data_IF_013391581264
#
_entry.id   IF_013391581264
#
_cell.length_a   1.000
_cell.length_b   1.000
_cell.length_c   1.000
_cell.angle_alpha   90.00
_cell.angle_beta   90.00
_cell.angle_gamma   90.00
#
_symmetry.space_group_name_H-M   'P 1'
#
loop_
_entity.id
_entity.type
_entity.pdbx_description
1 polymer ?
#
# COMPACT_ATOMS: atom_id res chain seq x y z
N UNK A 1 4.23 3.92 -2.49
CA UNK A 1 4.17 4.11 -0.95
C UNK A 1 5.13 3.85 -0.16
N UNK A 2 5.47 4.66 1.31
CA UNK A 2 6.95 4.85 1.76
C UNK A 2 7.69 5.24 1.01
N UNK A 3 7.45 6.40 0.87
CA UNK A 3 8.28 6.89 -0.33
C UNK A 3 9.60 7.37 -0.24
N UNK A 4 10.52 7.26 1.71
CA UNK A 4 11.20 7.98 2.28
C UNK A 4 12.54 6.76 2.27
N UNK A 5 11.66 5.20 1.95
CA UNK A 5 12.42 3.94 1.33
C UNK A 5 13.17 4.03 -0.04
N UNK A 6 12.82 4.73 -0.80
CA UNK A 6 12.94 4.09 -2.22
C UNK A 6 14.48 4.80 -2.59
N UNK A 7 15.13 5.80 -1.80
CA UNK A 7 16.60 6.59 -2.80
C UNK A 7 17.52 7.11 -1.84
N UNK A 8 17.38 6.79 -0.42
CA UNK A 8 18.63 7.74 0.18
C UNK A 8 18.37 6.47 1.31
N UNK A 9 19.99 5.35 1.91
CA UNK A 9 19.92 4.62 2.95
C UNK A 9 19.72 5.55 4.26
N UNK A 10 20.64 6.88 4.24
CA UNK A 10 20.38 7.01 5.42
C UNK A 10 19.72 7.99 5.97
N UNK A 11 18.32 8.17 4.98
CA UNK A 11 17.06 8.50 5.59
C UNK A 11 16.11 7.14 5.88
N UNK A 12 16.50 6.24 5.71
CA UNK A 12 15.83 4.86 5.91
C UNK A 12 16.16 4.87 7.53
N UNK A 13 15.00 4.10 8.39
CA UNK A 13 14.76 3.07 9.33
C UNK A 13 16.13 2.45 9.94
N UNK A 14 16.07 1.40 8.35
CA UNK A 14 17.34 0.42 8.70
C UNK A 14 18.63 0.58 7.77
N UNK A 15 18.69 1.84 7.50
CA UNK A 15 19.83 1.69 6.86
C UNK A 15 20.04 1.12 5.68
N UNK A 16 18.67 0.98 4.51
CA UNK A 16 18.55 0.10 3.62
C UNK A 16 17.45 0.45 2.24
N UNK A 17 17.86 1.16 1.58
CA UNK A 17 16.62 1.09 0.13
C UNK A 17 16.63 0.51 -0.59
N UNK A 18 15.62 1.11 -1.38
CA UNK A 18 14.68 -0.01 -2.44
C UNK A 18 15.80 0.22 -3.66
N UNK A 19 16.71 1.45 -3.89
CA UNK A 19 17.42 1.40 -4.92
C UNK A 19 16.86 1.74 -6.66
N UNK A 20 15.68 2.44 -6.00
CA UNK A 20 14.16 2.59 -7.47
C UNK A 20 15.45 3.58 -8.58
N UNK A 21 15.89 4.29 -8.55
CA UNK A 21 16.80 5.59 -9.25
C UNK A 21 17.98 4.43 -9.75
N UNK A 22 18.44 3.78 -9.34
CA UNK A 22 19.57 2.97 -9.94
C UNK A 22 19.25 2.03 -10.52
N UNK A 23 18.01 1.16 -10.15
CA UNK A 23 17.69 0.09 -11.13
C UNK A 23 16.73 0.69 -12.30
N UNK A 24 15.89 1.37 -12.30
CA UNK A 24 15.05 2.41 -13.42
C UNK A 24 16.11 2.76 -14.54
N UNK A 25 17.12 3.95 -13.89
CA UNK A 25 18.39 4.25 -14.67
C UNK A 25 18.46 2.97 -15.71
N UNK A 26 19.34 1.69 -14.94
CA UNK A 26 19.91 1.07 -15.36
C UNK A 26 18.83 0.51 -16.60
N UNK A 27 17.71 0.36 -16.16
CA UNK A 27 16.46 -0.37 -17.14
C UNK A 27 16.21 0.47 -18.37
N UNK A 28 16.27 1.89 -17.84
CA UNK A 28 16.23 2.52 -19.03
C UNK A 28 17.00 2.84 -19.82
N UNK A 29 18.09 2.83 -19.34
CA UNK A 29 19.53 2.45 -20.58
C UNK A 29 19.32 1.59 -21.19
N UNK A 30 19.14 0.19 -20.81
CA UNK A 30 19.02 -0.76 -21.61
C UNK A 30 17.54 -0.66 -22.67
N UNK A 31 16.96 0.27 -22.33
CA UNK A 31 15.55 0.35 -23.22
C UNK A 31 14.76 -0.76 -22.72
N UNK A 32 14.28 -1.42 -21.90
CA UNK A 32 13.98 -2.26 -21.32
C UNK A 32 12.04 -2.17 -20.73
N UNK A 33 12.40 -0.77 -20.51
CA UNK A 33 11.48 0.16 -19.85
C UNK A 33 11.09 1.28 -20.54
N UNK A 34 9.99 2.18 -20.39
CA UNK A 34 9.53 3.47 -21.24
C UNK A 34 10.32 4.32 -19.95
N UNK A 35 10.12 5.83 -20.17
CA UNK A 35 10.46 6.69 -19.11
C UNK A 35 9.28 6.75 -18.11
N UNK A 36 9.85 6.98 -17.35
CA UNK A 36 8.28 7.21 -16.13
C UNK A 36 9.07 8.11 -15.42
N UNK A 37 7.96 8.90 -14.44
CA UNK A 37 8.43 9.42 -13.03
C UNK A 37 7.59 8.77 -12.01
N UNK A 38 8.65 8.62 -10.78
CA UNK A 38 8.65 7.96 -9.63
C UNK A 38 7.92 9.07 -8.67
N UNK A 39 7.02 8.62 -7.75
CA UNK A 39 6.39 10.01 -6.61
C UNK A 39 6.58 9.15 -5.65
N UNK A 40 7.83 9.28 -4.59
CA UNK A 40 7.56 8.48 -3.46
C UNK A 40 6.87 9.47 -2.49
N UNK A 41 5.98 8.35 -1.89
CA UNK A 41 5.01 9.36 -1.21
C UNK A 41 5.59 8.74 0.75
N UNK A 42 6.37 9.92 1.22
CA UNK A 42 6.30 9.72 2.64
C UNK A 42 4.81 9.51 3.44
N UNK A 43 5.42 8.44 4.42
CA UNK A 43 4.06 7.59 5.04
C UNK A 43 4.16 8.87 6.39
N UNK A 44 3.12 8.27 6.77
CA UNK A 44 2.83 9.86 8.29
C UNK A 44 3.34 9.65 9.55
N UNK A 45 4.48 8.62 9.35
CA UNK A 45 4.74 8.03 10.63
C UNK A 45 3.79 7.47 11.33
N UNK A 46 3.55 8.00 12.65
CA UNK A 46 2.70 7.53 13.69
C UNK A 46 1.46 7.10 12.91
N UNK A 47 0.72 7.71 11.90
CA UNK A 47 -0.47 7.52 11.29
C UNK A 47 -0.51 6.86 10.37
N UNK A 48 0.85 6.08 9.83
CA UNK A 48 1.12 5.35 8.59
C UNK A 48 -0.06 4.12 8.58
N UNK A 49 0.09 3.43 9.96
CA UNK A 49 -1.14 2.53 9.75
C UNK A 49 -2.47 2.49 9.55
N UNK A 50 -3.01 3.78 10.53
CA UNK A 50 -4.19 4.39 10.65
C UNK A 50 -4.60 4.64 8.61
N UNK A 51 -3.63 5.58 8.00
CA UNK A 51 -3.85 5.66 6.59
C UNK A 51 -3.71 4.25 6.02
N UNK A 52 -3.12 3.79 5.96
CA UNK A 52 -2.72 2.27 5.07
C UNK A 52 -3.20 1.40 4.86
N UNK A 53 -4.42 1.14 6.35
CA UNK A 53 -5.40 -0.10 6.63
C UNK A 53 -6.48 0.18 6.10
N UNK A 54 -6.77 -0.96 5.04
CA UNK A 54 -8.20 -0.78 4.06
C UNK A 54 -9.49 -0.31 5.17
N UNK A 55 -9.82 1.07 4.93
CA UNK A 55 -11.17 1.28 5.68
C UNK A 55 -12.37 0.37 5.69
N UNK A 56 -12.79 0.48 4.50
CA UNK A 56 -14.49 -0.57 3.92
C UNK A 56 -14.17 -1.52 4.43
N UNK A 57 -13.04 -2.87 4.02
CA UNK A 57 -13.10 -3.86 4.97
C UNK A 57 -12.73 -4.21 6.74
N UNK A 58 -12.25 -2.93 6.70
CA UNK A 58 -12.69 -2.63 8.34
C UNK A 58 -13.98 -2.60 9.10
N UNK A 59 -14.73 -1.59 8.35
CA UNK A 59 -16.19 -1.27 8.78
C UNK A 59 -17.10 -2.41 8.40
N UNK A 60 -16.69 -2.97 7.53
CA UNK A 60 -17.36 -4.47 7.29
C UNK A 60 -17.13 -5.39 8.41
N UNK A 61 -16.57 -5.44 9.48
CA UNK A 61 -16.33 -5.99 10.65
C UNK A 61 -17.33 -5.67 11.79
N UNK A 62 -17.58 -6.73 12.85
CA UNK A 62 -18.68 -6.10 13.82
C UNK A 62 -17.90 -5.39 15.03
N UNK A 63 -19.13 -4.84 15.50
CA UNK A 63 -18.68 -3.34 16.66
C UNK A 63 -17.56 -4.64 17.39
N UNK A 64 -17.67 -5.70 17.92
CA UNK A 64 -16.68 -6.56 18.74
C UNK A 64 -15.10 -6.82 17.48
N UNK A 65 -15.57 -7.05 16.77
CA UNK A 65 -14.19 -7.16 15.82
C UNK A 65 -13.69 -5.51 16.11
N UNK A 66 -14.04 -4.72 15.51
CA UNK A 66 -13.38 -3.92 15.50
C UNK A 66 -12.50 -2.95 16.56
N UNK A 67 -13.37 -3.19 18.31
CA UNK A 67 -12.75 -2.97 19.02
C UNK A 67 -11.53 -4.04 19.40
N UNK A 68 -11.48 -5.26 18.77
CA UNK A 68 -10.44 -5.81 19.11
C UNK A 68 -8.94 -5.52 18.38
N UNK A 69 -9.38 -5.18 16.76
CA UNK A 69 -8.53 -4.41 15.61
C UNK A 69 -7.80 -3.37 16.63
N UNK A 70 -8.69 -2.33 16.95
CA UNK A 70 -8.47 -1.12 18.23
C UNK A 70 -7.55 -1.18 18.59
N UNK A 71 -7.56 -1.81 19.08
CA UNK A 71 -7.14 -2.24 20.89
C UNK A 71 -5.66 -3.26 20.57
N UNK A 72 -5.94 -3.89 19.01
CA UNK A 72 -4.33 -4.68 18.88
C UNK A 72 -3.38 -3.87 19.51
N UNK A 73 -1.67 -4.17 20.00
CA UNK A 73 -0.85 -4.00 21.01
C UNK A 73 0.14 -4.34 19.93
N UNK A 74 1.24 -3.27 20.08
CA UNK A 74 2.56 -3.74 19.52
C UNK A 74 3.42 -4.31 20.95
N UNK A 75 4.35 -5.27 20.78
CA UNK A 75 5.05 -5.62 22.34
C UNK A 75 5.59 -4.30 22.91
N UNK A 76 5.19 -3.79 23.84
CA UNK A 76 5.24 -2.90 25.09
C UNK A 76 4.07 -2.47 25.04
N UNK A 77 2.35 -2.73 24.75
CA UNK A 77 1.62 -2.08 25.42
C UNK A 77 1.15 -1.18 24.47
N UNK A 78 1.52 -0.66 23.45
CA UNK A 78 1.25 0.70 22.39
C UNK A 78 0.57 0.56 21.52
N UNK A 79 -1.15 0.89 21.40
CA UNK A 79 -2.35 0.61 20.64
C UNK A 79 -0.92 0.71 18.91
N UNK A 80 -1.44 -0.30 17.95
CA UNK A 80 -0.39 0.03 16.96
C UNK A 80 -1.25 0.82 16.26
N UNK A 81 -2.38 1.58 16.09
CA UNK A 81 -2.91 3.22 14.99
C UNK A 81 -2.43 4.32 16.08
N UNK A 82 -1.79 4.28 17.10
CA UNK A 82 -1.49 5.38 18.12
C UNK A 82 -2.76 6.04 18.77
N UNK A 83 -3.90 5.62 18.82
CA UNK A 83 -5.39 6.07 19.18
C UNK A 83 -5.81 6.84 18.14
N UNK A 84 -5.72 6.54 16.87
CA UNK A 84 -5.58 7.38 15.69
C UNK A 84 -6.75 6.30 14.91
N UNK A 85 -7.86 7.34 14.21
CA UNK A 85 -8.52 6.51 13.59
C UNK A 85 -8.09 5.66 12.29
N UNK A 86 -8.56 4.67 12.00
CA UNK A 86 -8.40 4.54 10.61
C UNK A 86 -9.37 5.60 9.63
N UNK A 87 -8.30 5.48 8.87
CA UNK A 87 -8.43 7.14 7.71
C UNK A 87 -7.60 6.80 6.24
N UNK A 88 -7.84 5.76 5.83
CA UNK A 88 -7.08 4.99 4.79
C UNK A 88 -8.32 6.06 3.16
N UNK A 89 -9.51 6.11 3.41
CA UNK A 89 -10.22 6.48 2.56
C UNK A 89 -9.57 8.46 2.55
N UNK A 90 -9.57 8.97 3.53
CA UNK A 90 -9.01 10.12 3.51
C UNK A 90 -7.30 10.03 2.83
N UNK A 91 -6.63 9.20 3.31
CA UNK A 91 -5.58 9.03 2.10
C UNK A 91 -5.88 8.93 0.57
N UNK A 92 -6.48 8.46 0.37
CA UNK A 92 -6.84 8.04 -0.87
C UNK A 92 -7.72 9.10 -1.43
N UNK A 93 -8.42 10.31 -0.27
CA UNK A 93 -8.75 11.28 -1.16
C UNK A 93 -7.70 12.04 -1.69
N UNK A 94 -6.59 12.19 -0.53
CA UNK A 94 -5.62 13.26 -0.90
C UNK A 94 -4.40 12.66 -2.31
N UNK A 95 -4.57 11.22 -2.74
CA UNK A 95 -3.74 10.93 -3.72
C UNK A 95 -4.59 11.38 -4.82
N UNK A 96 -5.84 10.91 -4.98
CA UNK A 96 -6.96 10.90 -6.18
C UNK A 96 -6.97 12.34 -6.39
N UNK A 97 -7.02 13.31 -5.04
CA UNK A 97 -7.80 14.73 -5.66
C UNK A 97 -6.58 15.96 -5.57
N UNK A 98 -5.88 15.19 -4.61
CA UNK A 98 -4.75 16.58 -4.52
C UNK A 98 -3.36 15.78 -5.54
N UNK A 99 -3.01 14.79 -4.64
CA UNK A 99 -1.25 14.73 -5.25
C UNK A 99 -1.33 14.05 -7.01
N UNK A 100 -2.13 13.21 -7.41
CA UNK A 100 -2.27 12.96 -9.01
C UNK A 100 -2.57 13.97 -9.73
N UNK A 101 -3.40 14.85 -9.59
CA UNK A 101 -3.41 16.71 -10.23
C UNK A 101 -2.87 17.41 -9.99
N UNK A 102 -1.78 18.08 -9.13
CA UNK A 102 -0.82 18.06 -9.05
C UNK A 102 0.35 18.12 -9.67
N UNK A 103 0.73 16.41 -9.62
CA UNK A 103 2.13 15.69 -10.61
C UNK A 103 1.63 15.82 -11.73
N UNK A 104 0.06 15.78 -12.52
CA UNK A 104 -0.42 15.69 -13.65
C UNK A 104 -0.12 16.85 -14.30
N UNK A 105 -0.24 18.22 -13.24
CA UNK A 105 -0.18 19.64 -13.76
C UNK A 105 0.71 20.26 -14.15
N UNK A 106 1.88 19.45 -13.22
CA UNK A 106 3.33 19.69 -13.07
C UNK A 106 4.04 19.21 -13.77
N UNK A 107 4.37 18.29 -14.26
CA UNK A 107 5.08 17.30 -15.33
C UNK A 107 4.54 16.71 -16.59
N UNK A 108 5.34 16.71 -17.43
CA UNK A 108 4.70 15.70 -18.33
C UNK A 108 4.40 14.20 -18.48
N UNK A 109 3.20 14.20 -17.97
CA UNK A 109 2.49 12.81 -17.72
C UNK A 109 1.56 12.24 -18.61
N UNK A 110 1.26 10.97 -18.49
CA UNK A 110 0.55 10.37 -19.57
C UNK A 110 -0.76 10.24 -18.43
N UNK A 111 -1.86 10.86 -18.22
CA UNK A 111 -2.59 11.11 -17.33
C UNK A 111 -3.44 9.99 -17.22
N UNK A 112 -3.60 8.98 -17.96
CA UNK A 112 -4.51 8.21 -18.24
C UNK A 112 -4.37 6.86 -17.49
N UNK A 113 -5.37 5.95 -16.66
CA UNK A 113 -5.20 5.07 -16.01
C UNK A 113 -4.29 4.32 -16.73
N UNK A 114 -4.12 4.17 -17.94
CA UNK A 114 -2.97 2.75 -18.71
C UNK A 114 -1.65 3.52 -18.26
N UNK A 115 -1.64 4.46 -17.65
CA UNK A 115 0.00 4.69 -17.66
C UNK A 115 -0.23 5.47 -16.36
N UNK A 116 -1.02 5.08 -15.21
CA UNK A 116 -0.92 5.44 -13.78
C UNK A 116 -1.15 4.24 -12.68
N UNK A 117 0.14 3.83 -12.05
CA UNK A 117 0.54 2.37 -11.46
C UNK A 117 0.93 2.82 -9.76
N UNK A 118 0.66 2.11 -9.00
CA UNK A 118 0.96 2.17 -7.54
C UNK A 118 1.62 0.93 -7.51
N UNK A 119 2.59 1.19 -6.23
CA UNK A 119 3.42 -0.05 -5.79
C UNK A 119 3.52 0.73 -4.30
N UNK A 120 3.68 -0.40 -3.35
CA UNK A 120 4.02 -0.55 -2.17
C UNK A 120 4.54 -2.04 -1.57
N UNK A 121 4.99 -1.80 -0.32
CA UNK A 121 5.32 -3.26 0.33
C UNK A 121 4.57 -2.79 1.78
N UNK A 122 4.73 -4.60 2.00
CA UNK A 122 3.60 -4.90 3.40
C UNK A 122 2.20 -4.30 3.31
N UNK A 123 1.97 -3.00 4.32
CA UNK A 123 1.15 -2.05 4.60
C UNK A 123 0.85 -1.69 3.40
N UNK A 124 2.02 -1.23 3.02
CA UNK A 124 1.96 -0.23 1.29
C UNK A 124 1.41 -1.05 0.10
N UNK A 125 1.64 -1.97 0.11
CA UNK A 125 1.19 -3.54 -0.53
C UNK A 125 -0.58 -2.83 -0.80
N UNK A 126 -1.16 -3.71 0.94
CA UNK A 126 -2.41 -2.89 1.37
C UNK A 126 -3.17 -1.78 0.25
N UNK A 127 -2.63 -0.94 0.82
CA UNK A 127 -3.10 0.77 0.57
C UNK A 127 -2.95 0.46 -1.00
N UNK A 128 -1.98 -0.09 -1.93
CA UNK A 128 -1.84 0.01 -3.13
C UNK A 128 -3.02 -0.75 -3.21
N UNK A 129 -3.52 -2.21 -2.84
CA UNK A 129 -4.16 -3.12 -3.48
C UNK A 129 -5.75 -2.06 -3.25
N UNK A 130 -6.25 -1.65 -2.40
CA UNK A 130 -7.20 -1.01 -1.71
C UNK A 130 -7.38 0.33 -3.01
N UNK A 131 -6.24 1.26 -2.89
CA UNK A 131 -6.48 2.47 -3.93
C UNK A 131 -6.47 2.17 -5.32
N UNK A 132 -6.07 0.90 -5.79
CA UNK A 132 -6.63 0.00 -7.16
C UNK A 132 -8.00 -0.60 -6.80
N UNK A 133 -8.65 -0.92 -6.21
CA UNK A 133 -10.28 -1.53 -6.04
C UNK A 133 -11.01 -0.45 -5.81
N UNK A 134 -10.64 0.78 -5.39
CA UNK A 134 -11.78 2.07 -5.27
C UNK A 134 -11.41 3.09 -5.84
N UNK A 135 -10.43 2.92 -7.00
CA UNK A 135 -10.29 3.67 -7.95
C UNK A 135 -9.79 3.49 -9.30
N UNK A 136 -10.45 2.06 -9.69
CA UNK A 136 -10.16 1.39 -11.25
C UNK A 136 -10.25 2.50 -12.12
N UNK A 137 -10.91 3.33 -12.32
CA UNK A 137 -11.08 4.16 -13.41
C UNK A 137 -9.41 5.07 -13.37
N UNK A 138 -8.59 5.62 -12.53
CA UNK A 138 -7.42 5.94 -12.30
C UNK A 138 -6.31 5.22 -12.38
N UNK A 139 -6.79 4.67 -11.61
CA UNK A 139 -5.02 2.88 -11.60
C UNK A 139 -5.57 2.00 -12.17
N UNK A 140 -4.20 2.07 -13.41
CA UNK A 140 -4.25 0.72 -14.21
C UNK A 140 -3.53 -0.63 -14.02
N UNK A 141 -2.88 -0.57 -12.27
CA UNK A 141 -2.58 -1.44 -11.66
C UNK A 141 -1.84 -1.16 -10.12
N UNK A 142 -1.42 -2.05 -9.62
CA UNK A 142 -0.81 -2.22 -8.44
C UNK A 142 0.32 -3.12 -8.45
N UNK A 143 1.13 -2.92 -7.45
CA UNK A 143 2.54 -3.50 -7.66
C UNK A 143 2.36 -3.95 -6.13
N UNK A 144 2.37 -4.90 -5.31
CA UNK A 144 1.56 -5.25 -4.46
C UNK A 144 2.89 -6.28 -4.06
N UNK A 145 4.32 -5.69 -2.88
CA UNK A 145 5.18 -6.33 -2.37
C UNK A 145 5.26 -6.89 -0.84
N UNK A 146 5.40 -8.40 -1.03
CA UNK A 146 4.84 -8.78 0.71
C UNK A 146 4.03 -8.41 1.27
N UNK A 147 2.51 -8.35 0.57
CA UNK A 147 1.41 -7.48 0.89
C UNK A 147 1.27 -7.91 2.51
N UNK A 148 1.25 -7.42 3.52
CA UNK A 148 0.81 -7.89 5.07
C UNK A 148 -0.87 -8.09 5.02
N UNK A 149 -1.58 -9.45 4.49
CA UNK A 149 -2.40 -9.64 4.66
C UNK A 149 -3.08 -10.18 6.25
N UNK A 150 -2.50 -10.59 7.08
CA UNK A 150 -2.97 -10.14 8.49
C UNK A 150 -3.08 -8.65 9.03
N UNK A 151 -2.96 -7.76 8.44
CA UNK A 151 -3.34 -6.38 8.65
C UNK A 151 -2.90 -5.78 10.06
N UNK A 152 -2.96 -6.96 11.21
CA UNK A 152 -1.94 -7.05 12.64
C UNK A 152 -1.21 -7.96 13.07
N UNK A 153 -0.62 -7.42 13.78
CA UNK A 153 0.81 -8.65 14.43
C UNK A 153 0.10 -9.33 15.36
N UNK A 154 0.42 -10.65 15.65
CA UNK A 154 0.31 -11.41 16.73
C UNK A 154 -1.75 -11.30 17.44
N UNK A 155 -2.33 -11.43 16.62
CA UNK A 155 -3.41 -11.41 17.39
C UNK A 155 -3.88 -13.08 16.21
N UNK A 156 -4.60 -13.77 17.60
CA UNK A 156 -5.16 -15.19 17.61
C UNK A 156 -6.87 -14.72 17.30
N UNK A 157 -7.20 -15.60 16.03
CA UNK A 157 -8.70 -15.28 15.59
C UNK A 157 -8.30 -14.02 14.69
N UNK A 158 -7.75 -13.96 14.14
CA UNK A 158 -7.28 -12.28 13.58
C UNK A 158 -8.56 -12.33 12.36
N UNK A 159 -9.48 -11.84 12.86
CA UNK A 159 -11.00 -11.08 11.52
C UNK A 159 -10.21 -10.76 10.35
N UNK A 160 -9.34 -9.96 10.65
CA UNK A 160 -9.18 -9.36 9.38
C UNK A 160 -8.85 -9.94 7.99
N UNK A 161 -8.05 -10.66 8.01
CA UNK A 161 -7.77 -11.54 6.51
C UNK A 161 -9.03 -11.71 5.58
N UNK A 162 -10.21 -12.33 6.45
CA UNK A 162 -10.87 -12.76 6.10
C UNK A 162 -12.07 -11.21 5.58
N UNK A 163 -11.91 -10.26 6.11
CA UNK A 163 -12.68 -8.93 5.47
C UNK A 163 -11.75 -8.47 4.50
N UNK A 164 -10.60 -8.52 4.47
CA UNK A 164 -10.04 -7.92 3.03
C UNK A 164 -10.33 -9.07 1.71
N UNK A 165 -10.50 -10.19 2.17
CA UNK A 165 -10.54 -10.93 1.04
C UNK A 165 -12.16 -10.89 0.60
N UNK A 166 -13.17 -10.70 1.36
CA UNK A 166 -14.26 -10.56 1.54
C UNK A 166 -14.58 -9.63 0.30
N UNK A 167 -13.79 -8.66 0.88
CA UNK A 167 -13.97 -7.09 -0.22
C UNK A 167 -13.20 -7.19 -1.62
N UNK A 168 -12.27 -7.83 -1.40
CA UNK A 168 -11.27 -8.22 -2.75
C UNK A 168 -12.25 -9.32 -4.00
N UNK A 169 -13.16 -10.17 -3.44
CA UNK A 169 -13.91 -10.99 -3.93
C UNK A 169 -14.91 -9.98 -4.88
N UNK A 170 -15.37 -8.84 -4.21
CA UNK A 170 -16.56 -8.05 -4.36
C UNK A 170 -15.94 -7.06 -5.61
N UNK A 171 -14.77 -6.40 -5.08
CA UNK A 171 -14.12 -5.15 -6.10
C UNK A 171 -13.29 -4.91 -6.71
N UNK A 172 -12.23 -6.31 -6.50
CA UNK A 172 -11.33 -5.94 -7.70
C UNK A 172 -11.58 -6.41 -9.17
N UNK A 173 -10.74 -5.18 -9.81
CA UNK A 173 -11.16 -4.83 -11.16
C UNK A 173 -10.98 -6.08 -12.37
N UNK A 174 -11.37 -6.04 -13.42
CA UNK A 174 -11.69 -6.98 -14.18
C UNK A 174 -9.79 -7.40 -14.87
N UNK A 175 -9.41 -8.28 -14.74
CA UNK A 175 -8.21 -8.44 -14.75
C UNK A 175 -7.59 -7.81 -16.81
N UNK A 176 -8.88 -8.01 -17.19
CA UNK A 176 -8.84 -7.50 -18.61
C UNK A 176 -7.79 -6.13 -18.82
N UNK A 177 -8.03 -5.04 -17.86
CA UNK A 177 -8.00 -3.73 -18.14
C UNK A 177 -6.88 -3.43 -17.00
N UNK A 178 -6.73 -4.38 -15.81
CA UNK A 178 -5.17 -4.29 -15.02
C UNK A 178 -4.47 -5.15 -14.74
N UNK A 179 -3.46 -4.50 -14.33
CA UNK A 179 -2.19 -5.61 -13.90
C UNK A 179 -2.20 -5.62 -12.34
N UNK A 180 -2.06 -6.58 -11.48
CA UNK A 180 -1.77 -6.48 -10.38
C UNK A 180 -0.21 -7.46 -10.39
N UNK A 181 0.76 -6.74 -9.60
CA UNK A 181 1.53 -8.05 -9.45
C UNK A 181 1.73 -8.17 -7.78
N UNK A 182 2.21 -9.53 -7.37
CA UNK A 182 2.46 -9.97 -5.94
C UNK A 182 3.70 -10.81 -5.84
N UNK A 183 3.95 -10.59 -4.54
CA UNK A 183 5.44 -11.40 -4.21
C UNK A 183 5.47 -11.45 -3.18
N UNK A 184 6.40 -12.25 -2.10
CA UNK A 184 6.44 -12.55 -1.50
C UNK A 184 7.81 -12.76 -0.86
N UNK A 185 8.63 -12.92 0.04
CA UNK A 185 10.03 -13.86 0.61
C UNK A 185 9.36 -14.43 1.27
N UNK A 186 10.59 -15.57 1.35
CA UNK A 186 10.90 -16.95 1.98
C UNK A 186 11.23 -16.71 3.63
N UNK A 187 11.65 -15.58 4.07
CA UNK A 187 11.95 -15.19 5.28
C UNK A 187 11.76 -14.43 6.08
N UNK A 188 11.97 -14.31 7.08
CA UNK A 188 11.29 -13.11 8.41
C UNK A 188 10.45 -12.77 8.68
N UNK A 189 9.47 -11.73 8.25
CA UNK A 189 7.90 -11.63 8.28
C UNK A 189 7.18 -12.41 7.57
N UNK A 190 7.97 -12.55 6.16
CA UNK A 190 7.14 -12.99 4.64
C UNK A 190 7.29 -14.79 5.28
N UNK A 191 7.68 -15.34 6.15
CA UNK A 191 6.90 -16.64 6.30
C UNK A 191 5.95 -16.85 6.88
N UNK A 192 5.07 -15.99 7.43
CA UNK A 192 4.14 -15.52 7.93
C UNK A 192 2.67 -15.49 6.80
N UNK A 193 3.17 -15.18 5.49
CA UNK A 193 2.59 -15.38 3.83
C UNK A 193 2.29 -16.33 3.70
N UNK A 194 2.73 -17.34 3.68
CA UNK A 194 3.40 -19.07 2.84
C UNK A 194 1.79 -19.77 3.34
N UNK A 195 1.25 -19.24 4.33
CA UNK A 195 0.43 -20.67 5.09
C UNK A 195 -0.95 -20.18 5.02
#
# INVERSE_FOLDING_TARGET
>A
QDGQMLFDSTLTWNKQEWGVDEILSSLLEQNKIQDCIVVGIWNGGRSRLAEYFPQKPFESLTKAEQEIVYNAYRSGGQSIFFGLPISSDRYLTFLTKELKPFIDKTYATKTDRAHTFLAGSSMGALISLYALCEYPNLFGGAACLSTHWPGLFFLENNPVPGAFFSYLDQKLPTPKQHRIYFDHGTETLDTMYAS
#
